data_IF_297405277256
#
_entry.id   IF_297405277256
#
_cell.length_a   1.000
_cell.length_b   1.000
_cell.length_c   1.000
_cell.angle_alpha   90.00
_cell.angle_beta   90.00
_cell.angle_gamma   90.00
#
_symmetry.space_group_name_H-M   'P 1'
#
loop_
_entity.id
_entity.type
_entity.pdbx_description
1 polymer ?
#
# COMPACT_ATOMS: atom_id res chain seq x y z
N UNK A 1 19.12 11.40 -20.36
CA UNK A 1 18.32 10.82 -20.37
C UNK A 1 17.63 10.38 -19.40
N UNK A 2 16.44 11.69 -18.70
CA UNK A 2 15.68 11.46 -17.84
C UNK A 2 14.68 9.90 -17.63
N UNK A 3 15.06 9.59 -16.81
CA UNK A 3 13.92 8.04 -16.21
C UNK A 3 13.46 8.76 -15.29
N UNK A 4 12.23 8.78 -15.84
CA UNK A 4 10.85 9.05 -14.88
C UNK A 4 10.05 7.36 -14.57
N UNK A 5 10.81 7.66 -13.32
CA UNK A 5 9.96 6.52 -12.60
C UNK A 5 8.60 6.78 -12.45
N UNK A 6 8.04 5.97 -12.96
CA UNK A 6 6.68 5.91 -12.63
C UNK A 6 6.25 4.84 -11.30
N UNK A 7 5.67 5.81 -10.35
CA UNK A 7 5.17 5.89 -8.96
C UNK A 7 3.72 5.44 -8.71
N UNK A 8 3.33 4.19 -8.22
CA UNK A 8 2.05 4.25 -7.22
C UNK A 8 1.64 5.51 -6.65
N UNK A 9 0.49 5.52 -7.53
CA UNK A 9 -0.74 7.01 -7.03
C UNK A 9 -2.19 7.07 -7.08
N UNK A 10 -2.62 7.24 -6.34
CA UNK A 10 -3.91 7.18 -6.20
C UNK A 10 -4.62 5.60 -5.45
N UNK A 11 -5.76 5.01 -5.86
CA UNK A 11 -6.07 3.89 -5.48
C UNK A 11 -5.38 2.57 -6.07
N UNK A 12 -4.89 1.60 -4.80
CA UNK A 12 -4.20 0.17 -5.50
C UNK A 12 -3.83 -0.26 -4.68
N UNK A 13 -3.58 -2.00 -5.19
CA UNK A 13 -3.35 -2.93 -4.75
C UNK A 13 -1.95 -3.18 -4.62
N UNK A 14 -1.56 -3.96 -3.54
CA UNK A 14 -0.17 -4.04 -3.72
C UNK A 14 -0.32 -5.45 -2.96
N UNK A 15 0.42 -6.62 -3.46
CA UNK A 15 1.04 -8.34 -3.50
C UNK A 15 1.93 -8.86 -2.99
N UNK A 16 2.17 -9.66 -2.32
CA UNK A 16 3.06 -10.45 -1.69
C UNK A 16 3.49 -11.36 -2.99
N UNK A 17 4.51 -12.28 -3.16
CA UNK A 17 4.37 -12.92 -3.63
C UNK A 17 4.14 -14.30 -4.26
N UNK A 18 3.46 -14.73 -3.29
CA UNK A 18 2.20 -15.98 -3.31
C UNK A 18 0.96 -15.31 -4.21
N UNK A 19 1.09 -14.06 -4.29
CA UNK A 19 0.03 -13.21 -4.41
C UNK A 19 -1.36 -13.38 -3.74
N UNK A 20 -1.02 -13.18 -2.60
CA UNK A 20 -1.85 -13.13 -1.48
C UNK A 20 -1.69 -11.46 -1.03
N UNK A 21 -2.51 -10.85 -1.13
CA UNK A 21 -3.31 -9.37 -1.07
C UNK A 21 -2.35 -9.23 0.31
N UNK A 22 -1.39 -8.06 0.07
CA UNK A 22 -0.52 -7.39 1.53
C UNK A 22 -0.98 -5.95 1.91
N UNK A 23 -1.46 -5.43 0.44
CA UNK A 23 -2.38 -3.69 0.98
C UNK A 23 -3.43 -3.47 -0.13
N UNK A 24 -4.33 -2.96 0.41
CA UNK A 24 -5.01 -1.92 -0.41
C UNK A 24 -5.53 -0.93 0.16
N UNK A 25 -5.19 0.59 -1.21
CA UNK A 25 -5.54 1.79 -0.39
C UNK A 25 -4.84 2.77 -1.25
N UNK A 26 -4.79 3.98 -0.57
CA UNK A 26 -4.60 5.12 -1.19
C UNK A 26 -3.06 5.32 -1.70
N UNK A 27 -2.35 5.31 -2.64
CA UNK A 27 -0.71 5.83 -2.76
C UNK A 27 -0.38 7.36 -3.29
N UNK A 28 0.65 7.58 -2.45
CA UNK A 28 1.45 8.91 -2.88
C UNK A 28 2.69 8.90 -3.39
N UNK A 29 3.37 8.71 -5.02
CA UNK A 29 4.75 8.92 -4.70
C UNK A 29 5.16 7.90 -4.16
N UNK A 30 4.45 5.93 -4.46
CA UNK A 30 5.42 5.33 -4.23
C UNK A 30 5.07 4.43 -2.77
N UNK A 31 4.80 5.24 -2.00
CA UNK A 31 4.05 5.00 -0.39
C UNK A 31 2.73 4.72 -0.30
N UNK A 32 2.28 4.41 0.76
CA UNK A 32 0.71 3.88 1.41
C UNK A 32 0.56 5.50 1.97
N UNK A 33 -0.79 5.80 1.50
CA UNK A 33 -0.93 7.60 1.83
C UNK A 33 -2.82 6.99 2.73
N UNK A 34 -3.17 8.03 2.97
CA UNK A 34 -4.73 8.14 3.36
C UNK A 34 -5.29 6.98 3.71
N UNK A 35 -6.68 6.43 3.63
CA UNK A 35 -7.07 5.24 4.27
C UNK A 35 -6.79 4.19 2.91
N UNK A 36 -6.65 2.48 4.23
CA UNK A 36 -6.26 1.38 3.67
C UNK A 36 -5.57 0.26 4.51
N UNK A 37 -6.15 -0.72 3.96
CA UNK A 37 -5.91 -1.95 4.89
C UNK A 37 -4.71 -2.57 4.31
N UNK A 38 -3.84 -3.12 5.75
CA UNK A 38 -3.11 -3.92 5.17
C UNK A 38 -3.38 -5.42 5.78
N UNK A 39 -2.67 -6.52 5.16
CA UNK A 39 -3.15 -7.93 5.36
C UNK A 39 -1.88 -8.75 5.90
N UNK A 40 -1.92 -9.33 6.26
CA UNK A 40 -0.71 -10.78 6.87
C UNK A 40 -0.46 -11.65 5.78
N UNK A 41 0.88 -12.65 5.30
CA UNK A 41 1.01 -12.90 4.32
C UNK A 41 -0.75 -14.33 4.55
N UNK A 42 -1.46 -15.07 5.37
CA UNK A 42 -2.69 -16.00 5.70
C UNK A 42 -3.52 -15.13 4.85
N UNK A 43 -3.58 -13.33 4.53
CA UNK A 43 -4.65 -13.10 4.23
C UNK A 43 -5.44 -12.73 5.44
N UNK A 44 -5.40 -12.15 6.27
CA UNK A 44 -5.93 -11.79 8.04
C UNK A 44 -5.75 -10.46 7.67
N UNK A 45 -6.63 -9.76 8.09
CA UNK A 45 -6.13 -7.83 8.29
C UNK A 45 -5.44 -7.66 9.49
N UNK A 46 -4.23 -7.35 9.04
CA UNK A 46 -3.37 -6.99 10.24
C UNK A 46 -3.40 -5.18 10.83
N UNK A 47 -3.79 -4.45 10.08
CA UNK A 47 -4.25 -2.86 9.89
C UNK A 47 -5.36 -2.04 9.37
N UNK A 48 -6.41 -1.77 9.55
CA UNK A 48 -7.21 -0.69 8.71
C UNK A 48 -6.89 0.37 9.12
N UNK A 49 -6.86 1.59 8.94
CA UNK A 49 -6.84 2.75 9.17
C UNK A 49 -6.51 3.71 8.24
N UNK A 50 -5.43 5.04 8.70
CA UNK A 50 -4.93 6.16 8.14
C UNK A 50 -3.83 5.61 8.03
N UNK A 51 -2.99 6.11 6.56
CA UNK A 51 -1.48 5.64 6.22
C UNK A 51 -0.82 6.92 5.81
N UNK A 52 0.35 7.65 6.34
CA UNK A 52 0.88 8.40 5.90
C UNK A 52 2.90 8.22 5.78
N UNK A 53 3.00 8.59 4.89
CA UNK A 53 4.32 8.08 4.21
C UNK A 53 4.89 6.88 4.36
N UNK A 54 3.56 6.01 4.31
CA UNK A 54 4.10 4.65 3.88
C UNK A 54 4.34 3.69 5.64
N UNK A 55 3.48 4.63 6.47
CA UNK A 55 3.78 4.13 7.95
C UNK A 55 1.98 4.53 8.75
N UNK A 56 1.30 3.04 9.19
CA UNK A 56 0.11 3.81 9.61
C UNK A 56 0.26 4.18 10.72
N UNK A 57 -0.96 5.51 10.75
CA UNK A 57 -1.25 6.07 12.08
C UNK A 57 -2.03 5.21 12.79
N UNK A 58 -1.33 6.06 14.26
CA UNK A 58 -1.97 5.07 15.69
C UNK A 58 -3.30 6.15 16.01
#
# INVERSE_FOLDING_TARGET
>A
MLSLKAQPHGQGKLYYANLNLWYEGEWKEGKREGLGTSYYEDGKPAFAGEWKGGKPLK
#
